data_IF_147057686698
#
_entry.id   IF_147057686698
#
_cell.length_a   1.000
_cell.length_b   1.000
_cell.length_c   1.000
_cell.angle_alpha   90.00
_cell.angle_beta   90.00
_cell.angle_gamma   90.00
#
_symmetry.space_group_name_H-M   'P 1'
#
loop_
_entity.id
_entity.type
_entity.pdbx_description
1 polymer ?
#
# COMPACT_ATOMS: atom_id res chain seq x y z
N UNK A 1 -2.46 14.67 -2.64
CA UNK A 1 -2.57 15.58 -3.60
C UNK A 1 -1.45 16.28 -4.53
N UNK A 2 -1.64 16.49 -5.61
CA UNK A 2 -0.93 16.38 -6.79
C UNK A 2 -1.37 18.06 -6.97
N UNK A 3 -0.47 19.37 -6.79
CA UNK A 3 -0.83 20.27 -7.24
C UNK A 3 -0.29 20.47 -8.36
N UNK A 4 0.15 19.64 -8.93
CA UNK A 4 0.29 19.99 -10.84
C UNK A 4 -0.73 19.63 -11.39
N UNK A 5 -1.97 19.14 -10.87
CA UNK A 5 -3.06 17.92 -11.45
C UNK A 5 -4.50 18.55 -11.28
N UNK A 6 -4.27 19.97 -10.97
CA UNK A 6 -5.57 20.96 -10.44
C UNK A 6 -6.34 21.49 -11.61
N UNK A 7 -7.12 22.30 -11.53
CA UNK A 7 -7.92 22.52 -12.54
C UNK A 7 -8.97 23.35 -12.06
N UNK A 8 -10.03 24.41 -12.74
CA UNK A 8 -10.54 24.81 -12.69
C UNK A 8 -11.97 23.94 -13.37
N UNK A 9 -12.95 23.16 -12.75
CA UNK A 9 -13.72 22.79 -13.98
C UNK A 9 -14.46 23.54 -14.73
N UNK A 10 -15.19 24.74 -14.03
CA UNK A 10 -15.71 25.84 -14.91
C UNK A 10 -14.96 26.03 -16.69
N UNK A 11 -13.91 25.97 -16.45
CA UNK A 11 -12.84 25.97 -17.87
C UNK A 11 -12.85 25.23 -18.69
N UNK A 12 -13.48 23.70 -17.99
CA UNK A 12 -13.47 22.41 -18.51
C UNK A 12 -14.77 21.86 -19.20
N UNK A 13 -15.73 22.77 -18.89
CA UNK A 13 -17.25 21.68 -18.87
C UNK A 13 -17.95 21.22 -17.91
N UNK A 14 -17.66 21.76 -17.16
CA UNK A 14 -17.67 21.28 -15.43
C UNK A 14 -17.36 20.04 -15.19
N UNK A 15 -15.98 19.46 -16.19
CA UNK A 15 -15.21 18.20 -15.99
C UNK A 15 -14.67 17.86 -14.36
N UNK A 16 -15.21 17.25 -13.72
CA UNK A 16 -14.64 16.89 -12.36
C UNK A 16 -13.81 16.14 -12.11
N UNK A 17 -13.36 15.13 -12.81
CA UNK A 17 -12.62 14.17 -12.79
C UNK A 17 -12.40 13.39 -13.61
N UNK A 18 -10.86 13.00 -14.29
CA UNK A 18 -10.44 12.13 -15.39
C UNK A 18 -9.66 11.25 -14.89
N UNK A 19 -9.49 10.07 -15.65
CA UNK A 19 -8.54 9.16 -15.53
C UNK A 19 -7.16 9.35 -16.87
N UNK A 20 -6.41 9.06 -16.19
CA UNK A 20 -4.68 8.74 -16.71
C UNK A 20 -4.12 7.84 -16.56
N UNK A 21 -3.28 7.13 -17.02
CA UNK A 21 -2.48 5.95 -16.89
C UNK A 21 -1.40 5.93 -16.11
N UNK A 22 -1.44 5.18 -15.09
CA UNK A 22 -0.34 5.68 -13.92
C UNK A 22 1.16 5.86 -14.41
N UNK A 23 1.83 5.68 -15.65
CA UNK A 23 2.73 5.99 -15.99
C UNK A 23 3.19 7.53 -16.56
N UNK A 24 2.20 8.15 -17.05
CA UNK A 24 1.77 9.04 -17.02
C UNK A 24 2.23 10.45 -16.16
N UNK A 25 2.14 9.88 -14.86
CA UNK A 25 2.39 10.97 -13.25
C UNK A 25 3.14 10.41 -12.67
N UNK A 26 3.51 10.80 -11.56
CA UNK A 26 3.89 10.42 -10.80
C UNK A 26 3.14 9.75 -9.33
N UNK A 27 3.66 8.58 -9.15
CA UNK A 27 3.23 7.77 -8.47
C UNK A 27 4.52 6.97 -7.17
N UNK A 28 4.23 7.11 -6.03
CA UNK A 28 5.46 6.76 -4.85
C UNK A 28 5.57 5.64 -5.01
N UNK A 29 6.97 5.02 -5.07
CA UNK A 29 7.53 3.84 -5.38
C UNK A 29 7.00 2.92 -4.08
N UNK A 30 6.19 2.47 -3.44
CA UNK A 30 5.67 1.84 -2.64
C UNK A 30 6.01 0.28 -3.29
N UNK A 31 6.68 -0.39 -1.97
CA UNK A 31 6.85 -2.19 -2.34
C UNK A 31 6.79 -2.95 -1.42
N UNK A 32 6.85 -4.13 -1.41
CA UNK A 32 7.25 -5.08 -0.66
C UNK A 32 8.40 -5.38 0.11
N UNK A 33 8.99 -5.11 1.21
CA UNK A 33 10.30 -5.03 1.68
C UNK A 33 10.32 -6.57 1.78
N UNK A 34 9.82 -7.63 2.78
CA UNK A 34 10.25 -8.91 2.53
C UNK A 34 9.46 -9.79 1.75
N UNK A 35 9.49 -9.37 0.22
CA UNK A 35 9.67 -9.83 -0.95
C UNK A 35 10.47 -11.24 -1.64
N UNK A 36 9.72 -12.38 -1.93
CA UNK A 36 10.42 -13.62 -2.30
C UNK A 36 10.80 -14.43 -3.07
N UNK A 37 9.87 -13.75 -4.39
CA UNK A 37 9.96 -13.75 -5.57
C UNK A 37 10.44 -12.75 -6.82
N UNK A 38 11.41 -12.44 -7.23
CA UNK A 38 12.16 -11.57 -7.77
C UNK A 38 11.57 -11.29 -9.40
N UNK A 39 10.52 -12.72 -9.85
CA UNK A 39 10.38 -12.65 -11.19
C UNK A 39 8.96 -12.18 -11.38
N UNK A 40 8.22 -11.80 -10.36
CA UNK A 40 7.19 -11.41 -10.11
C UNK A 40 6.33 -9.91 -10.35
N UNK A 41 6.13 -9.36 -10.96
CA UNK A 41 5.61 -7.97 -11.38
C UNK A 41 4.51 -8.29 -10.34
N UNK A 42 4.68 -7.11 -9.60
CA UNK A 42 3.25 -7.55 -8.16
C UNK A 42 2.13 -6.94 -8.80
N UNK A 43 2.40 -5.79 -9.59
CA UNK A 43 0.95 -4.99 -9.76
C UNK A 43 1.01 -5.10 -11.54
N UNK A 44 -0.59 -4.91 -11.26
CA UNK A 44 -0.94 -5.12 -12.79
C UNK A 44 -0.91 -3.56 -13.28
N UNK A 45 -1.34 -2.84 -14.56
CA UNK A 45 -1.43 -1.74 -14.78
C UNK A 45 -2.98 -1.36 -14.86
N UNK A 46 -3.42 -0.05 -14.06
CA UNK A 46 -4.52 0.31 -13.87
C UNK A 46 -4.25 2.07 -14.02
N UNK A 47 -5.32 2.76 -14.18
CA UNK A 47 -5.45 4.05 -14.53
C UNK A 47 -5.46 4.76 -12.97
N UNK A 48 -5.20 6.09 -13.10
CA UNK A 48 -5.34 6.64 -11.67
C UNK A 48 -6.74 7.50 -12.06
N UNK A 49 -7.37 7.88 -10.92
CA UNK A 49 -8.71 8.62 -10.58
C UNK A 49 -8.13 9.63 -10.23
N UNK A 50 -8.07 11.28 -10.89
CA UNK A 50 -7.69 12.33 -10.70
C UNK A 50 -9.40 13.51 -10.25
N UNK A 51 -9.06 13.69 -9.35
CA UNK A 51 -10.08 15.05 -8.98
C UNK A 51 -9.82 16.27 -9.70
N UNK A 52 -10.21 17.06 -9.73
CA UNK A 52 -9.94 18.71 -10.20
C UNK A 52 -9.32 19.41 -9.04
N UNK A 53 -9.23 18.95 -7.76
CA UNK A 53 -8.68 19.15 -6.92
C UNK A 53 -7.10 18.75 -6.43
N UNK A 54 -6.46 18.09 -7.40
CA UNK A 54 -5.35 17.09 -7.00
C UNK A 54 -5.37 15.88 -6.50
N UNK A 55 -6.38 15.60 -6.22
CA UNK A 55 -6.84 13.98 -5.47
C UNK A 55 -6.72 13.23 -6.27
N UNK A 56 -5.59 12.30 -6.21
CA UNK A 56 -5.78 10.64 -6.99
C UNK A 56 -5.84 9.54 -6.05
N UNK A 57 -6.50 8.84 -6.80
CA UNK A 57 -6.48 7.74 -6.39
C UNK A 57 -6.03 6.69 -7.51
N UNK A 58 -5.62 5.25 -6.60
CA UNK A 58 -4.69 4.17 -7.49
C UNK A 58 -5.09 3.39 -6.80
N UNK A 59 -5.64 2.27 -7.60
CA UNK A 59 -5.72 1.01 -7.11
C UNK A 59 -5.54 -0.14 -7.88
N UNK A 60 -4.52 -0.87 -8.38
CA UNK A 60 -3.71 -1.80 -8.81
C UNK A 60 -4.30 -2.95 -8.46
N UNK A 61 -4.77 -3.80 -9.02
CA UNK A 61 -4.50 -5.41 -8.85
C UNK A 61 -3.04 -6.22 -8.61
N UNK A 62 -2.92 -6.57 -7.32
CA UNK A 62 -1.50 -7.01 -6.97
C UNK A 62 -1.51 -8.19 -6.60
N UNK A 63 -0.50 -9.21 -7.01
CA UNK A 63 0.04 -10.56 -6.48
C UNK A 63 1.43 -10.34 -5.66
N UNK A 64 1.48 -10.49 -4.32
CA UNK A 64 2.48 -10.56 -3.21
C UNK A 64 2.73 -11.71 -3.42
N UNK A 65 4.09 -12.13 -3.29
CA UNK A 65 5.13 -13.36 -2.58
C UNK A 65 5.65 -12.37 -1.73
N UNK A 66 5.45 -13.00 -0.43
CA UNK A 66 6.47 -13.06 0.99
C UNK A 66 7.17 -13.94 1.76
N UNK A 67 8.70 -13.66 2.20
CA UNK A 67 9.35 -14.60 2.98
C UNK A 67 7.82 -14.45 4.11
N UNK A 68 7.64 -15.85 4.74
CA UNK A 68 7.34 -15.96 6.19
C UNK A 68 7.94 -16.90 6.67
N UNK A 69 8.48 -17.10 8.00
CA UNK A 69 9.20 -18.32 8.81
C UNK A 69 7.48 -19.04 9.44
N UNK A 70 7.45 -19.71 9.15
CA UNK A 70 6.60 -21.10 9.53
C UNK A 70 7.28 -21.99 10.95
N UNK A 71 6.71 -22.09 12.00
CA UNK A 71 6.82 -23.15 12.85
C UNK A 71 5.76 -24.64 12.83
N UNK A 72 6.23 -25.29 12.51
CA UNK A 72 5.69 -27.04 12.28
C UNK A 72 5.41 -27.62 13.55
N UNK A 73 5.55 -27.07 14.51
CA UNK A 73 5.86 -27.60 16.18
C UNK A 73 4.52 -27.99 16.32
N UNK A 74 3.34 -27.74 16.06
CA UNK A 74 2.25 -27.95 16.21
C UNK A 74 1.15 -28.42 14.93
N UNK A 75 2.10 -29.12 14.00
CA UNK A 75 1.33 -29.14 12.97
C UNK A 75 0.73 -30.72 12.92
N UNK A 76 -0.99 -31.00 12.23
CA UNK A 76 -1.44 -29.46 11.43
C UNK A 76 -2.69 -28.28 12.40
N UNK A 77 -1.83 -28.39 13.49
CA UNK A 77 -3.10 -27.37 14.16
C UNK A 77 -2.23 -26.67 14.93
N UNK A 78 -1.55 -25.72 13.64
CA UNK A 78 -0.24 -25.21 14.19
C UNK A 78 -1.15 -23.69 13.54
N UNK A 79 -0.73 -22.05 14.44
CA UNK A 79 -0.72 -20.90 13.67
C UNK A 79 0.37 -20.34 13.72
N UNK A 80 0.03 -19.67 11.99
CA UNK A 80 1.27 -18.97 11.05
C UNK A 80 1.10 -17.21 11.36
N UNK A 81 1.87 -16.93 11.74
CA UNK A 81 2.38 -15.53 11.38
C UNK A 81 3.14 -14.57 10.42
N UNK A 82 2.34 -14.32 9.41
CA UNK A 82 3.12 -13.68 8.61
C UNK A 82 3.15 -12.03 8.01
N UNK A 83 4.05 -11.44 8.03
CA UNK A 83 4.20 -10.32 8.25
C UNK A 83 4.23 -9.40 6.71
N UNK A 84 3.28 -8.99 5.95
CA UNK A 84 3.60 -7.97 4.77
C UNK A 84 4.28 -6.81 5.35
N UNK A 85 5.40 -6.02 4.45
CA UNK A 85 5.97 -4.74 4.99
C UNK A 85 6.23 -3.96 4.02
N UNK A 86 5.38 -3.01 3.75
CA UNK A 86 5.48 -2.43 2.77
C UNK A 86 5.58 -0.78 2.86
N UNK A 87 6.59 -0.29 2.50
CA UNK A 87 7.31 1.09 2.36
C UNK A 87 7.65 1.56 0.48
N UNK A 88 7.79 3.60 0.94
CA UNK A 88 8.88 3.37 -0.19
C UNK A 88 10.13 3.45 -0.15
N UNK A 89 10.62 2.91 -1.29
CA UNK A 89 12.23 2.41 -1.64
C UNK A 89 13.05 3.93 -1.18
N UNK A 90 12.51 4.57 -2.20
CA UNK A 90 13.71 5.54 -2.49
C UNK A 90 13.21 6.77 -1.64
N UNK A 91 11.96 6.79 -0.95
CA UNK A 91 11.48 8.15 0.13
C UNK A 91 11.66 7.96 0.91
N UNK A 92 12.31 9.01 2.08
CA UNK A 92 12.19 8.45 3.24
C UNK A 92 10.72 9.16 4.13
N UNK A 93 10.39 9.36 5.15
CA UNK A 93 9.42 9.81 5.92
C UNK A 93 9.00 11.14 6.16
N UNK A 94 10.15 11.83 5.89
CA UNK A 94 10.23 13.46 5.44
C UNK A 94 9.72 13.91 4.36
N UNK A 95 9.64 13.02 2.93
CA UNK A 95 9.19 13.13 1.83
C UNK A 95 7.79 12.72 1.37
N UNK A 96 7.70 11.52 2.16
CA UNK A 96 6.73 10.78 1.42
C UNK A 96 5.90 9.97 2.87
N UNK A 97 4.96 10.49 3.27
CA UNK A 97 4.21 10.27 4.89
C UNK A 97 3.40 9.11 4.74
N UNK A 98 3.52 7.89 4.87
CA UNK A 98 2.56 6.43 4.71
C UNK A 98 1.81 6.57 5.86
N UNK A 99 0.19 6.76 5.65
CA UNK A 99 -0.92 6.42 6.73
C UNK A 99 -1.80 5.45 6.21
N UNK A 100 -2.52 4.75 7.54
CA UNK A 100 -3.32 3.91 7.20
C UNK A 100 -4.62 4.54 6.84
N UNK A 101 -5.53 3.68 5.61
CA UNK A 101 -6.84 4.51 5.62
C UNK A 101 -7.52 3.98 6.84
N UNK A 102 -8.36 4.75 7.43
CA UNK A 102 -9.48 4.50 8.44
C UNK A 102 -10.21 5.57 9.13
N UNK A 103 -11.33 5.89 7.38
CA UNK A 103 -12.09 6.81 8.26
C UNK A 103 -11.35 8.17 8.70
N UNK A 104 -10.18 8.13 9.35
CA UNK A 104 -9.24 9.40 9.83
C UNK A 104 -8.06 9.45 9.16
N UNK A 105 -7.66 10.62 9.39
CA UNK A 105 -5.95 11.22 8.91
C UNK A 105 -5.13 11.19 10.19
N UNK A 106 -4.00 9.90 10.67
CA UNK A 106 -3.56 10.11 11.65
C UNK A 106 -3.73 8.76 12.39
N UNK A 107 -4.17 7.84 12.02
CA UNK A 107 -4.25 6.10 12.44
C UNK A 107 -3.30 5.47 11.96
N UNK A 108 -2.11 5.30 13.42
CA UNK A 108 -1.24 4.54 13.39
C UNK A 108 -1.63 2.68 13.36
N UNK A 109 -3.03 2.41 13.64
CA UNK A 109 -3.19 1.17 13.81
C UNK A 109 -4.80 0.55 12.95
N UNK A 110 -4.38 -0.02 12.53
CA UNK A 110 -6.26 -0.97 11.69
C UNK A 110 -6.35 -1.98 11.35
N UNK A 111 -6.98 -2.64 10.21
CA UNK A 111 -7.31 -3.36 10.07
C UNK A 111 -7.31 -3.35 8.43
N UNK A 112 -6.66 -4.53 7.89
CA UNK A 112 -6.95 -4.84 6.56
C UNK A 112 -8.31 -4.85 5.85
N UNK A 113 -8.81 -4.23 5.13
CA UNK A 113 -10.48 -4.51 4.07
C UNK A 113 -10.52 -6.23 3.62
N UNK A 114 -11.34 -6.62 4.70
CA UNK A 114 -11.38 -8.26 4.15
C UNK A 114 -12.74 -8.15 3.57
N UNK A 115 -13.59 -7.13 3.40
CA UNK A 115 -15.19 -7.16 2.84
C UNK A 115 -15.25 -8.51 1.39
N UNK A 116 -14.03 -8.12 0.75
CA UNK A 116 -14.10 -8.54 -0.83
C UNK A 116 -13.35 -10.54 -0.31
N UNK A 117 -12.75 -10.63 0.59
CA UNK A 117 -11.96 -11.86 0.96
C UNK A 117 -13.00 -13.05 1.01
N UNK A 118 -12.38 -14.17 0.06
CA UNK A 118 -12.16 -15.42 0.37
C UNK A 118 -12.06 -16.33 0.84
N UNK A 119 -12.89 -16.94 1.33
CA UNK A 119 -12.26 -18.18 2.44
C UNK A 119 -11.28 -19.15 1.58
N UNK A 120 -10.22 -19.28 2.35
CA UNK A 120 -9.21 -20.68 1.99
C UNK A 120 -9.78 -21.76 1.89
N UNK A 121 -9.51 -22.99 1.25
CA UNK A 121 -9.89 -24.42 1.93
C UNK A 121 -8.73 -24.75 3.01
N UNK A 122 -7.48 -24.22 3.26
CA UNK A 122 -6.80 -24.54 3.88
C UNK A 122 -6.13 -23.63 4.56
N UNK A 123 -6.44 -22.44 4.64
CA UNK A 123 -5.40 -21.78 5.75
C UNK A 123 -6.96 -20.93 6.35
N UNK A 124 -7.72 -20.59 7.65
CA UNK A 124 -8.25 -19.72 8.18
C UNK A 124 -7.41 -18.37 8.68
N UNK A 125 -7.91 -17.44 8.62
CA UNK A 125 -7.45 -16.16 8.86
C UNK A 125 -8.28 -15.77 10.20
N UNK A 126 -6.75 -15.69 11.38
CA UNK A 126 -7.62 -15.46 12.55
C UNK A 126 -7.45 -13.89 12.89
N UNK A 127 -6.36 -13.42 12.16
CA UNK A 127 -5.88 -11.79 12.62
C UNK A 127 -5.43 -11.02 11.61
N UNK A 128 -5.63 -9.81 11.38
CA UNK A 128 -4.96 -9.24 10.43
C UNK A 128 -4.94 -7.58 10.04
N UNK A 129 -4.23 -7.66 11.51
CA UNK A 129 -4.16 -6.27 11.84
C UNK A 129 -2.68 -5.30 10.87
N UNK A 130 -2.95 -4.33 10.74
CA UNK A 130 -1.96 -3.25 9.84
C UNK A 130 -1.10 -2.04 10.95
N UNK A 131 -0.29 -2.04 10.99
CA UNK A 131 0.18 -1.12 11.73
C UNK A 131 1.65 -0.13 10.83
N UNK A 132 1.14 1.29 11.28
CA UNK A 132 2.42 1.54 10.67
C UNK A 132 3.10 1.89 11.89
N UNK A 133 4.78 2.32 11.22
CA UNK A 133 6.05 2.16 11.96
C UNK A 133 6.82 3.21 11.42
N UNK A 134 7.78 3.90 12.29
CA UNK A 134 8.81 4.38 11.77
C UNK A 134 10.07 4.20 12.20
N UNK A 135 11.10 4.14 11.38
CA UNK A 135 12.15 3.12 11.61
C UNK A 135 13.21 3.82 11.34
N UNK A 136 14.53 3.90 11.69
CA UNK A 136 15.54 4.66 11.89
C UNK A 136 16.69 3.84 11.38
N UNK A 137 16.96 3.63 10.07
CA UNK A 137 18.10 2.29 9.55
C UNK A 137 19.71 3.30 9.77
N UNK A 138 20.50 2.17 10.59
CA UNK A 138 21.95 2.88 10.59
C UNK A 138 22.71 3.44 9.23
N UNK A 139 22.30 3.62 8.05
CA UNK A 139 22.76 3.56 6.77
C UNK A 139 22.30 5.74 6.49
N UNK A 140 21.13 5.97 7.30
CA UNK A 140 20.87 7.03 6.82
C UNK A 140 19.61 7.96 8.11
N UNK A 141 20.60 9.31 8.53
CA UNK A 141 19.92 9.86 9.66
C UNK A 141 18.30 10.28 9.51
N UNK A 142 17.31 10.05 8.24
CA UNK A 142 15.85 10.00 7.93
C UNK A 142 15.37 9.04 8.54
N UNK A 143 13.97 9.23 9.17
CA UNK A 143 13.32 8.04 9.73
C UNK A 143 12.49 7.67 8.18
N UNK A 144 12.08 6.39 8.40
CA UNK A 144 11.73 5.74 6.92
C UNK A 144 10.06 4.96 7.53
N UNK A 145 9.31 5.20 7.03
CA UNK A 145 8.11 4.45 6.97
C UNK A 145 7.79 3.47 6.42
N UNK A 146 7.07 2.11 7.02
CA UNK A 146 6.58 1.44 6.68
C UNK A 146 5.03 0.85 7.48
N UNK A 147 4.11 -0.05 6.54
CA UNK A 147 3.16 -0.75 6.67
C UNK A 147 3.22 -1.74 6.76
N UNK A 148 2.90 -2.88 7.98
CA UNK A 148 3.29 -4.06 8.28
C UNK A 148 1.72 -4.84 9.33
#
# INVERSE_FOLDING_TARGET
>A
VDMHMTWNPSNFGNVETIRIPSSKIWIPDFKLYNYADLRLAERRDALCLIDSNGSVQWMPQAIYKTNCEIDVKAFPFDIQKCTLKFGTWTHHGDMVDLMILNGSIGVTEGEIDMAEYKESNSWEILHYPARRNVNHYSCCPEPYIDLS
#
